data_IF_457308436562
#
_entry.id   IF_457308436562
#
_cell.length_a   1.000
_cell.length_b   1.000
_cell.length_c   1.000
_cell.angle_alpha   90.00
_cell.angle_beta   90.00
_cell.angle_gamma   90.00
#
_symmetry.space_group_name_H-M   'P 1'
#
loop_
_entity.id
_entity.type
_entity.pdbx_description
1 polymer ?
#
# COMPACT_ATOMS: atom_id res chain seq x y z
N UNK A 1 19.09 17.31 -14.41
CA UNK A 1 19.86 17.08 -13.42
C UNK A 1 19.77 15.91 -12.63
N UNK A 2 19.69 14.87 -13.59
CA UNK A 2 20.91 13.54 -13.87
C UNK A 2 20.96 12.39 -12.92
N UNK A 3 20.03 11.64 -12.62
CA UNK A 3 20.07 10.09 -13.06
C UNK A 3 21.58 9.69 -11.40
N UNK A 4 20.53 8.75 -10.98
CA UNK A 4 20.47 7.91 -9.84
C UNK A 4 19.77 6.83 -10.03
N UNK A 5 18.66 6.16 -10.79
CA UNK A 5 18.00 5.18 -11.06
C UNK A 5 18.87 4.02 -11.53
N UNK A 6 19.92 3.60 -11.00
CA UNK A 6 20.62 2.96 -11.95
C UNK A 6 21.56 1.56 -10.71
N UNK A 7 20.92 0.95 -9.44
CA UNK A 7 21.71 0.16 -8.54
C UNK A 7 21.20 -1.09 -8.24
N UNK A 8 20.32 -1.49 -8.87
CA UNK A 8 19.93 -2.95 -9.08
C UNK A 8 18.65 -3.42 -10.13
N UNK A 9 19.38 -3.51 -11.43
CA UNK A 9 18.74 -3.64 -12.82
C UNK A 9 20.30 -3.89 -13.80
N UNK A 10 20.50 -5.13 -12.98
CA UNK A 10 20.96 -6.12 -13.93
C UNK A 10 20.22 -7.02 -13.92
N UNK A 11 19.57 -7.43 -14.92
CA UNK A 11 19.00 -9.44 -14.95
C UNK A 11 20.12 -10.10 -15.31
N UNK A 12 20.45 -10.95 -14.22
CA UNK A 12 21.14 -12.41 -14.28
C UNK A 12 20.25 -12.67 -16.09
N UNK A 13 21.39 -13.07 -16.95
CA UNK A 13 20.99 -13.57 -18.13
C UNK A 13 19.83 -14.96 -17.69
N UNK A 14 18.85 -14.83 -18.32
CA UNK A 14 18.16 -16.24 -18.14
C UNK A 14 18.80 -16.98 -18.87
N UNK A 15 19.35 -17.60 -18.05
CA UNK A 15 20.12 -19.32 -18.06
C UNK A 15 18.56 -20.31 -18.88
N UNK A 16 18.72 -20.70 -19.71
CA UNK A 16 17.90 -21.41 -20.06
C UNK A 16 18.09 -22.77 -19.38
N UNK A 17 17.56 -23.11 -18.29
CA UNK A 17 18.08 -24.52 -18.00
C UNK A 17 16.37 -25.11 -18.84
N UNK A 18 16.23 -26.03 -19.97
CA UNK A 18 15.84 -26.97 -19.77
C UNK A 18 15.48 -27.97 -19.42
N UNK A 19 14.99 -28.37 -17.91
CA UNK A 19 14.99 -29.43 -17.51
C UNK A 19 13.25 -29.69 -17.28
N UNK A 20 12.57 -30.55 -18.44
CA UNK A 20 11.62 -30.95 -18.07
C UNK A 20 11.23 -31.94 -17.46
N UNK A 21 10.66 -31.62 -16.35
CA UNK A 21 10.66 -32.41 -14.67
C UNK A 21 9.25 -32.02 -14.85
N UNK A 22 8.15 -33.33 -15.18
CA UNK A 22 6.88 -33.27 -14.76
C UNK A 22 6.88 -33.45 -13.05
N UNK A 23 6.93 -32.32 -12.48
CA UNK A 23 7.44 -32.83 -11.07
C UNK A 23 5.71 -32.61 -10.53
N UNK A 24 4.75 -33.71 -10.98
CA UNK A 24 3.67 -33.33 -10.25
C UNK A 24 3.75 -33.75 -9.09
N UNK A 25 3.62 -32.54 -8.53
CA UNK A 25 3.24 -32.45 -6.76
C UNK A 25 2.56 -33.32 -6.24
N UNK A 26 3.13 -34.52 -5.41
CA UNK A 26 2.36 -35.60 -4.55
C UNK A 26 1.55 -34.56 -3.32
N UNK A 27 -0.06 -35.03 -3.49
CA UNK A 27 -0.50 -34.47 -2.83
C UNK A 27 -0.21 -34.73 -1.21
N UNK A 28 0.77 -35.24 -0.81
CA UNK A 28 1.22 -35.14 0.40
C UNK A 28 2.07 -33.67 0.84
N UNK A 29 2.64 -33.15 -0.17
CA UNK A 29 3.37 -31.83 0.27
C UNK A 29 2.70 -30.62 0.64
N UNK A 30 1.06 -30.69 0.40
CA UNK A 30 0.52 -29.88 0.53
C UNK A 30 0.67 -29.23 1.71
N UNK A 31 0.82 -28.35 2.12
CA UNK A 31 0.72 -27.27 3.62
C UNK A 31 -0.82 -27.19 4.51
N UNK A 32 -0.70 -28.22 5.27
CA UNK A 32 -1.72 -28.69 6.00
C UNK A 32 -2.16 -27.13 6.63
N UNK A 33 -3.09 -26.68 6.38
CA UNK A 33 -3.65 -24.99 7.03
C UNK A 33 -2.86 -24.12 7.17
N UNK A 34 -2.58 -23.78 5.86
CA UNK A 34 -2.05 -22.08 5.46
C UNK A 34 -2.76 -20.93 6.52
N UNK A 35 -3.49 -20.95 7.10
CA UNK A 35 -3.97 -20.21 7.66
C UNK A 35 -3.90 -19.51 9.11
N UNK A 36 -2.82 -20.39 9.89
CA UNK A 36 -2.11 -20.33 10.47
C UNK A 36 -0.73 -19.87 11.15
N UNK A 37 -0.03 -20.52 9.88
CA UNK A 37 0.98 -20.24 9.53
C UNK A 37 1.54 -18.70 9.64
N UNK A 38 2.95 -18.77 9.65
CA UNK A 38 3.68 -17.56 9.92
C UNK A 38 3.78 -16.88 8.10
N UNK A 39 3.87 -15.67 8.15
CA UNK A 39 4.43 -15.45 6.66
C UNK A 39 5.43 -16.06 6.05
N UNK A 40 6.86 -16.06 7.14
CA UNK A 40 8.14 -16.37 6.53
C UNK A 40 7.86 -18.13 5.37
N UNK A 41 6.89 -18.93 6.24
CA UNK A 41 6.35 -20.23 5.66
C UNK A 41 6.01 -20.00 4.71
N UNK A 42 4.26 -19.72 4.94
CA UNK A 42 3.21 -19.32 3.34
C UNK A 42 4.60 -18.72 2.05
N UNK A 43 5.36 -17.66 2.78
CA UNK A 43 6.26 -17.31 1.25
C UNK A 43 7.04 -18.31 1.05
N UNK A 44 7.72 -19.10 1.99
CA UNK A 44 8.57 -20.02 1.42
C UNK A 44 7.83 -20.95 0.55
N UNK A 45 6.52 -21.24 0.35
CA UNK A 45 5.89 -22.10 -0.48
C UNK A 45 5.50 -21.47 -1.35
N UNK A 46 4.99 -20.11 -0.92
CA UNK A 46 4.72 -19.57 -2.38
C UNK A 46 6.03 -19.28 -3.45
N UNK A 47 7.25 -19.06 -2.77
CA UNK A 47 8.49 -19.38 -3.82
C UNK A 47 8.65 -20.63 -4.36
N UNK A 48 8.10 -21.26 -4.07
CA UNK A 48 8.21 -22.84 -4.53
C UNK A 48 7.08 -23.18 -5.89
N UNK A 49 6.39 -22.27 -6.06
CA UNK A 49 4.96 -22.16 -7.17
C UNK A 49 4.15 -22.99 -6.66
N UNK A 50 3.57 -22.73 -4.93
CA UNK A 50 2.45 -23.73 -4.45
C UNK A 50 1.45 -22.15 -4.51
N UNK A 51 0.49 -22.55 -5.58
CA UNK A 51 -1.05 -21.48 -5.79
C UNK A 51 -1.70 -21.40 -4.42
N UNK A 52 -2.05 -22.44 -3.35
CA UNK A 52 -2.41 -22.19 -2.26
C UNK A 52 -1.48 -21.32 -1.28
N UNK A 53 -0.51 -21.05 -1.14
CA UNK A 53 0.23 -20.23 -0.35
C UNK A 53 0.27 -19.04 -0.93
N UNK A 54 0.07 -18.54 -2.23
CA UNK A 54 -0.15 -17.21 -3.15
C UNK A 54 -1.43 -16.57 -2.80
N UNK A 55 -2.33 -17.26 -2.71
CA UNK A 55 -4.06 -16.94 -2.10
C UNK A 55 -3.94 -17.05 -0.80
N UNK A 56 -3.08 -17.36 0.12
CA UNK A 56 -3.07 -16.80 1.84
C UNK A 56 -2.25 -15.97 1.74
N UNK A 57 -1.35 -15.59 0.96
CA UNK A 57 -0.99 -13.66 0.90
C UNK A 57 -1.62 -12.81 0.44
N UNK A 58 -2.72 -13.29 -0.85
CA UNK A 58 -3.72 -12.56 -1.28
C UNK A 58 -4.45 -12.10 0.02
N UNK A 59 -5.12 -13.25 0.57
CA UNK A 59 -5.89 -12.84 1.40
C UNK A 59 -5.98 -12.29 2.86
N UNK A 60 -4.53 -12.38 3.45
CA UNK A 60 -3.83 -11.69 4.10
C UNK A 60 -3.81 -10.44 4.01
N UNK A 61 -3.22 -9.61 2.89
CA UNK A 61 -2.65 -8.31 2.69
C UNK A 61 -3.71 -7.74 1.17
N UNK A 62 -5.02 -8.59 0.92
CA UNK A 62 -5.63 -7.78 0.17
C UNK A 62 -6.64 -6.25 0.60
N UNK A 63 -6.96 -6.07 2.17
CA UNK A 63 -7.54 -5.31 2.60
C UNK A 63 -6.60 -4.30 3.18
N UNK A 64 -5.62 -4.60 3.33
CA UNK A 64 -4.69 -3.49 3.97
C UNK A 64 -4.42 -3.13 3.33
N UNK A 65 -3.92 -3.70 1.55
CA UNK A 65 -3.09 -2.83 0.38
C UNK A 65 -3.57 -2.29 -0.58
N UNK A 66 -5.00 -3.02 -0.38
CA UNK A 66 -6.52 -1.77 -0.52
C UNK A 66 -6.64 -0.48 0.37
N UNK A 67 -6.56 -0.87 1.27
CA UNK A 67 -7.12 0.28 2.46
C UNK A 67 -6.02 1.40 2.20
N UNK A 68 -4.74 1.55 1.85
CA UNK A 68 -3.72 2.04 1.90
C UNK A 68 -4.04 3.12 0.66
N UNK A 69 -4.03 1.86 -0.73
CA UNK A 69 -4.30 2.67 -1.84
C UNK A 69 -5.47 3.80 -2.43
N UNK A 70 -6.52 3.13 -1.71
CA UNK A 70 -7.78 4.04 -1.52
C UNK A 70 -7.23 5.19 -0.88
N UNK A 71 -6.50 5.11 0.32
CA UNK A 71 -6.41 6.48 0.91
C UNK A 71 -5.48 7.23 -0.01
N UNK A 72 -4.70 6.60 -0.53
CA UNK A 72 -3.86 7.64 -1.37
C UNK A 72 -4.28 8.12 -2.48
N UNK A 73 -5.12 7.12 -3.37
CA UNK A 73 -6.07 7.74 -4.52
C UNK A 73 -7.40 8.20 -4.23
N UNK A 74 -7.63 8.00 -3.62
CA UNK A 74 -9.22 8.39 -3.36
C UNK A 74 -10.60 8.16 -4.24
N UNK A 75 -10.18 7.15 -4.87
CA UNK A 75 -10.62 6.35 -5.99
C UNK A 75 -10.88 4.89 -6.02
N UNK A 76 -11.97 3.92 -5.65
CA UNK A 76 -12.35 2.99 -5.54
C UNK A 76 -11.95 2.08 -6.49
N UNK A 77 -12.47 2.31 -8.17
CA UNK A 77 -11.97 1.20 -9.05
C UNK A 77 -10.35 1.47 -9.15
N UNK A 78 -9.90 2.80 -9.12
CA UNK A 78 -8.34 3.23 -9.42
C UNK A 78 -7.43 2.00 -8.38
N UNK A 79 -8.12 2.31 -7.38
CA UNK A 79 -7.46 1.36 -6.03
C UNK A 79 -7.54 -0.04 -5.98
N UNK A 80 -8.84 -0.53 -6.65
CA UNK A 80 -8.61 -1.95 -6.63
C UNK A 80 -7.95 -2.43 -8.07
N UNK A 81 -7.49 -1.41 -9.11
CA UNK A 81 -6.81 -1.83 -10.00
C UNK A 81 -5.31 -1.82 -9.72
N UNK A 82 -5.12 -0.81 -9.34
CA UNK A 82 -3.52 -0.63 -8.66
C UNK A 82 -3.00 -2.02 -7.11
N UNK A 83 -4.29 -2.57 -6.54
CA UNK A 83 -3.93 -3.74 -5.94
C UNK A 83 -3.82 -4.73 -6.64
N UNK A 84 -4.19 -5.32 -7.53
CA UNK A 84 -4.33 -5.97 -8.62
C UNK A 84 -2.46 -6.08 -9.24
N UNK A 85 -2.77 -4.82 -9.75
CA UNK A 85 -1.12 -4.98 -10.14
C UNK A 85 -0.05 -4.99 -9.55
N UNK A 86 -0.18 -4.72 -8.29
CA UNK A 86 0.49 -4.55 -6.74
C UNK A 86 0.71 -6.16 -6.66
N UNK A 87 -0.41 -6.74 -6.61
CA UNK A 87 -0.21 -8.46 -6.35
C UNK A 87 0.25 -9.40 -7.46
N UNK A 88 0.11 -8.67 -9.10
CA UNK A 88 0.98 -8.58 -10.09
C UNK A 88 2.37 -8.71 -9.98
N UNK A 89 2.97 -7.62 -9.16
CA UNK A 89 4.37 -7.59 -8.74
C UNK A 89 5.01 -8.36 -7.80
N UNK A 90 4.35 -8.65 -6.80
CA UNK A 90 4.52 -9.11 -5.68
C UNK A 90 4.41 -10.90 -6.40
N UNK A 91 3.84 -11.22 -6.87
CA UNK A 91 4.04 -12.27 -7.86
C UNK A 91 5.01 -12.59 -8.20
N UNK A 92 5.39 -11.77 -9.01
CA UNK A 92 6.66 -11.80 -9.79
C UNK A 92 7.46 -11.59 -9.54
N UNK A 93 8.01 -10.97 -8.50
CA UNK A 93 8.67 -10.87 -7.60
C UNK A 93 9.12 -11.53 -6.25
N UNK A 94 8.29 -12.35 -6.13
CA UNK A 94 8.12 -13.31 -4.72
C UNK A 94 9.60 -13.82 -4.37
N UNK A 95 10.47 -14.59 -5.37
CA UNK A 95 11.73 -15.28 -5.49
C UNK A 95 12.80 -13.98 -4.77
N UNK A 96 12.84 -12.88 -5.25
CA UNK A 96 14.02 -11.83 -4.57
C UNK A 96 13.51 -11.64 -3.35
N UNK A 97 12.03 -11.93 -2.76
CA UNK A 97 12.03 -11.32 -1.16
C UNK A 97 13.08 -11.94 -0.01
N UNK A 98 13.36 -11.10 0.59
CA UNK A 98 14.83 -11.17 1.71
C UNK A 98 13.99 -11.06 2.83
N UNK A 99 13.94 -12.56 3.42
CA UNK A 99 13.15 -13.26 4.68
C UNK A 99 13.55 -11.83 5.78
N UNK A 100 14.64 -11.27 6.19
CA UNK A 100 15.22 -10.53 6.63
C UNK A 100 14.56 -9.35 7.17
N UNK A 101 13.59 -8.90 6.12
CA UNK A 101 12.64 -7.90 6.77
C UNK A 101 10.80 -8.20 6.75
N UNK A 102 10.33 -7.50 7.28
CA UNK A 102 8.86 -7.76 7.32
C UNK A 102 8.04 -8.06 5.53
N UNK A 103 7.21 -8.80 4.98
CA UNK A 103 6.74 -8.86 4.05
C UNK A 103 5.43 -8.21 4.23
N UNK A 104 5.03 -7.21 5.22
CA UNK A 104 4.20 -6.44 5.50
C UNK A 104 4.89 -5.12 4.18
N UNK A 105 6.23 -4.93 4.90
CA UNK A 105 7.23 -3.84 4.33
C UNK A 105 7.37 -3.60 3.46
N UNK A 106 7.70 -5.09 2.63
CA UNK A 106 8.13 -5.32 1.28
C UNK A 106 6.66 -4.93 -0.01
N UNK A 107 5.37 -5.45 0.26
CA UNK A 107 3.98 -5.23 0.03
C UNK A 107 3.79 -3.77 -0.24
N UNK A 108 3.89 -3.33 1.50
CA UNK A 108 3.37 -1.76 0.99
C UNK A 108 4.40 -1.01 0.20
N UNK A 109 6.12 -1.22 0.58
CA UNK A 109 6.38 -0.70 -0.89
C UNK A 109 6.22 -0.54 -2.05
N UNK A 110 5.90 -1.50 -2.42
CA UNK A 110 5.49 -2.31 -3.99
C UNK A 110 4.32 -1.29 -4.03
N UNK A 111 3.22 -1.45 -3.11
CA UNK A 111 2.26 -0.19 -3.40
C UNK A 111 2.23 0.84 -3.46
N UNK A 112 2.98 1.25 -2.15
CA UNK A 112 3.19 2.55 -2.52
C UNK A 112 3.76 3.00 -3.76
N UNK A 113 4.67 2.62 -4.07
CA UNK A 113 5.40 3.04 -5.47
C UNK A 113 4.18 3.04 -6.50
N UNK A 114 3.30 1.96 -7.13
CA UNK A 114 2.17 2.00 -7.79
C UNK A 114 1.12 3.37 -7.97
N UNK A 115 1.31 3.57 -6.55
CA UNK A 115 0.34 4.73 -6.10
C UNK A 115 1.05 6.30 -6.35
N UNK A 116 2.00 6.56 -5.95
CA UNK A 116 2.53 7.60 -6.42
C UNK A 116 2.99 7.75 -7.88
N UNK A 117 3.40 6.64 -8.94
CA UNK A 117 3.48 6.63 -10.21
C UNK A 117 2.19 6.80 -10.20
N UNK A 118 1.28 6.50 -10.74
CA UNK A 118 -0.34 7.19 -11.08
C UNK A 118 0.14 8.25 -10.76
N UNK A 119 -0.19 8.99 -9.31
CA UNK A 119 -0.58 10.23 -9.00
C UNK A 119 0.51 11.58 -9.51
N UNK A 120 1.92 10.74 -9.36
CA UNK A 120 3.21 11.52 -10.71
C UNK A 120 2.15 11.73 -12.04
N UNK A 121 2.17 10.45 -12.60
CA UNK A 121 1.44 10.91 -13.87
C UNK A 121 -0.06 11.68 -14.07
N UNK A 122 -0.48 11.74 -13.47
CA UNK A 122 -1.91 12.57 -13.34
C UNK A 122 -1.86 13.41 -13.46
N UNK A 123 -0.78 14.31 -12.11
CA UNK A 123 0.23 15.47 -12.07
C UNK A 123 0.30 16.13 -13.43
N UNK A 124 1.22 15.72 -14.56
CA UNK A 124 1.47 15.75 -15.58
C UNK A 124 0.76 16.01 -16.68
N UNK A 125 -0.26 15.12 -16.42
CA UNK A 125 -1.24 15.11 -17.31
C UNK A 125 -2.24 16.27 -17.82
N UNK A 126 -2.52 16.84 -16.15
CA UNK A 126 -3.08 17.88 -15.77
C UNK A 126 -2.99 19.33 -15.93
N UNK A 127 -1.48 19.50 -15.78
CA UNK A 127 -0.28 20.52 -16.39
C UNK A 127 -0.40 20.33 -18.05
N UNK A 128 -1.13 19.39 -19.11
CA UNK A 128 -1.03 19.50 -20.66
C UNK A 128 -1.73 20.60 -20.86
N UNK A 129 -2.85 20.06 -20.08
CA UNK A 129 -4.40 20.66 -20.35
C UNK A 129 -4.64 21.46 -19.25
N UNK A 130 -4.38 22.36 -19.87
CA UNK A 130 -5.04 23.92 -19.01
C UNK A 130 -6.63 23.74 -19.01
N UNK A 131 -7.90 23.22 -17.85
CA UNK A 131 -8.87 23.06 -18.53
C UNK A 131 -9.86 22.67 -17.42
N UNK A 132 -10.06 22.72 -16.60
CA UNK A 132 -11.32 23.09 -15.65
C UNK A 132 -11.15 21.56 -14.36
N UNK A 133 -11.58 22.37 -12.84
CA UNK A 133 -11.83 21.58 -11.90
C UNK A 133 -13.25 20.94 -12.13
N UNK A 134 -13.32 19.41 -11.60
CA UNK A 134 -14.46 18.55 -11.51
C UNK A 134 -14.34 18.05 -10.24
N UNK A 135 -14.59 17.31 -8.76
CA UNK A 135 -15.80 17.24 -8.48
C UNK A 135 -15.78 15.87 -7.86
N UNK A 136 -15.94 15.78 -6.71
CA UNK A 136 -15.96 14.25 -6.25
C UNK A 136 -17.24 14.21 -5.00
N UNK A 137 -18.72 13.82 -5.69
CA UNK A 137 -19.54 14.48 -4.65
C UNK A 137 -19.34 12.99 -3.73
N UNK A 138 -20.25 13.22 -2.43
CA UNK A 138 -19.87 12.91 -1.21
C UNK A 138 -20.70 11.73 -0.90
N UNK A 139 -21.07 10.74 -2.07
CA UNK A 139 -21.70 9.64 -2.29
C UNK A 139 -21.14 8.16 -2.30
N UNK A 140 -20.17 8.23 -1.47
CA UNK A 140 -19.76 6.32 -1.81
C UNK A 140 -18.80 5.79 -0.28
N UNK A 141 -19.32 6.65 0.99
CA UNK A 141 -18.42 6.55 2.43
C UNK A 141 -18.78 5.69 3.38
N UNK A 142 -19.79 4.54 2.80
CA UNK A 142 -20.28 3.49 3.76
C UNK A 142 -19.38 2.16 3.51
N UNK A 143 -18.21 1.87 3.34
CA UNK A 143 -16.84 0.71 2.74
C UNK A 143 -15.98 0.66 3.54
N UNK A 144 -15.54 1.83 3.85
CA UNK A 144 -14.23 1.81 4.14
C UNK A 144 -13.65 2.68 5.62
N UNK A 145 -15.15 2.59 6.36
CA UNK A 145 -14.68 2.71 7.96
C UNK A 145 -13.88 1.40 8.58
N UNK A 146 -13.11 1.06 8.07
CA UNK A 146 -12.38 0.01 9.12
C UNK A 146 -12.39 0.33 10.30
N UNK A 147 -13.50 -0.12 11.49
CA UNK A 147 -13.83 -0.30 12.42
C UNK A 147 -12.34 -0.42 13.33
N UNK A 148 -11.39 0.29 13.91
CA UNK A 148 -10.62 -0.28 14.63
C UNK A 148 -11.19 0.51 15.81
N UNK A 149 -11.50 -0.95 16.80
CA UNK A 149 -12.35 -1.05 18.34
C UNK A 149 -13.66 -0.95 18.57
N UNK A 150 -13.46 -2.32 18.92
CA UNK A 150 -14.57 -3.12 19.89
C UNK A 150 -14.85 -1.87 20.89
N UNK A 151 -16.10 -0.46 20.74
CA UNK A 151 -16.66 -0.40 21.98
C UNK A 151 -18.07 0.27 21.21
N UNK A 152 -19.01 -0.10 22.09
CA UNK A 152 -20.12 0.40 22.18
C UNK A 152 -20.56 1.81 22.31
N UNK A 153 -20.19 2.41 21.11
CA UNK A 153 -20.46 3.85 21.29
C UNK A 153 -21.51 3.66 20.82
N UNK A 154 -22.33 5.07 21.08
CA UNK A 154 -23.79 5.48 21.15
C UNK A 154 -23.81 6.24 19.30
N UNK A 155 -25.39 6.30 19.04
CA UNK A 155 -25.68 6.33 18.02
C UNK A 155 -25.10 7.54 17.42
N UNK A 156 -25.37 8.45 18.21
CA UNK A 156 -24.77 9.73 17.64
C UNK A 156 -23.17 10.08 17.57
N UNK A 157 -22.78 9.05 18.87
CA UNK A 157 -21.13 8.89 18.85
C UNK A 157 -20.41 8.02 17.52
N UNK A 158 -20.81 7.39 16.92
CA UNK A 158 -20.63 6.34 15.37
C UNK A 158 -20.77 7.51 14.84
N UNK A 159 -22.10 8.42 14.50
CA UNK A 159 -22.23 9.42 13.24
C UNK A 159 -20.96 10.79 13.55
N UNK A 160 -21.02 11.41 15.09
CA UNK A 160 -19.86 12.23 15.11
C UNK A 160 -18.25 12.07 14.77
N UNK A 161 -17.96 9.97 14.95
CA UNK A 161 -16.72 9.94 14.53
C UNK A 161 -16.69 9.72 13.19
N UNK A 162 -17.55 9.37 12.13
CA UNK A 162 -18.05 8.83 10.83
C UNK A 162 -17.55 10.26 10.04
N UNK A 163 -18.23 11.37 10.65
CA UNK A 163 -18.13 13.05 10.06
C UNK A 163 -16.40 13.20 10.14
N UNK A 164 -16.26 13.14 11.58
CA UNK A 164 -14.71 13.42 11.68
C UNK A 164 -13.52 12.55 10.44
N UNK A 165 -13.86 11.18 10.70
CA UNK A 165 -12.80 10.12 10.21
C UNK A 165 -13.10 10.56 8.62
N UNK A 166 -13.74 11.16 8.03
CA UNK A 166 -14.17 11.44 6.57
C UNK A 166 -13.63 12.85 6.38
N UNK A 167 -13.98 13.60 7.27
CA UNK A 167 -12.98 14.92 7.08
C UNK A 167 -11.61 14.56 7.20
N UNK A 168 -10.60 13.78 8.30
CA UNK A 168 -9.17 13.38 8.62
C UNK A 168 -9.15 12.74 6.65
N UNK A 169 -10.30 11.50 6.34
CA UNK A 169 -9.90 11.47 4.94
C UNK A 169 -9.65 12.40 3.83
N UNK A 170 -10.18 13.51 3.57
CA UNK A 170 -10.45 14.30 2.87
C UNK A 170 -9.17 15.58 3.05
N UNK A 171 -8.86 15.58 4.62
CA UNK A 171 -7.36 16.31 4.40
C UNK A 171 -6.68 15.76 4.31
N UNK A 172 -5.96 14.28 4.01
CA UNK A 172 -5.25 13.64 3.91
C UNK A 172 -5.31 13.58 2.56
N UNK A 173 -6.28 13.40 2.08
CA UNK A 173 -6.44 13.44 0.18
C UNK A 173 -5.47 15.21 -0.04
N UNK A 174 -5.59 16.39 0.71
CA UNK A 174 -4.97 17.21 -0.10
C UNK A 174 -3.04 17.51 0.23
N UNK A 175 -2.64 16.47 1.24
CA UNK A 175 -1.39 16.89 1.20
C UNK A 175 -0.71 16.08 -0.17
N UNK A 176 0.92 16.77 -0.30
CA UNK A 176 1.14 15.97 -1.54
C UNK A 176 1.67 14.72 -1.14
N UNK A 177 1.86 13.91 -2.22
CA UNK A 177 1.78 12.40 -2.36
C UNK A 177 2.62 11.90 -1.71
N UNK A 178 4.08 12.54 -1.37
CA UNK A 178 4.85 11.99 -0.74
C UNK A 178 4.66 12.15 0.80
N UNK A 179 4.27 13.23 0.78
CA UNK A 179 3.71 13.38 3.18
C UNK A 179 2.19 12.58 3.05
N UNK A 180 1.79 12.09 2.22
CA UNK A 180 0.22 10.95 2.22
C UNK A 180 0.90 9.61 2.63
N UNK A 181 2.17 9.69 1.88
CA UNK A 181 2.55 8.14 1.97
C UNK A 181 3.50 8.53 3.74
N UNK A 182 4.17 9.05 3.68
CA UNK A 182 4.62 8.82 5.12
C UNK A 182 4.20 8.95 6.31
N UNK A 183 2.30 9.80 6.29
CA UNK A 183 1.76 9.57 7.30
C UNK A 183 0.86 8.58 7.28
N UNK A 184 0.36 7.97 6.12
CA UNK A 184 -0.64 6.72 6.38
C UNK A 184 0.20 5.55 6.86
N UNK A 185 1.54 5.34 6.12
CA UNK A 185 2.36 4.00 6.87
C UNK A 185 2.91 4.03 8.14
N UNK A 186 2.89 5.76 8.78
CA UNK A 186 3.20 5.73 10.22
C UNK A 186 2.09 5.80 11.11
N UNK A 187 0.81 6.12 10.34
CA UNK A 187 -0.23 6.01 11.86
C UNK A 187 -1.50 5.42 11.12
N UNK A 188 -1.90 4.89 10.12
CA UNK A 188 -2.57 3.70 9.65
C UNK A 188 -2.04 2.32 9.57
N UNK A 189 -0.82 2.37 8.98
CA UNK A 189 0.27 0.76 9.31
C UNK A 189 0.91 1.07 10.08
N UNK A 190 1.29 2.01 10.87
CA UNK A 190 1.72 1.06 12.22
C UNK A 190 3.51 1.18 12.08
N UNK A 191 4.15 1.73 11.14
CA UNK A 191 5.54 1.86 10.62
C UNK A 191 6.47 2.51 11.55
N UNK A 192 7.84 1.87 12.13
CA UNK A 192 8.64 2.78 12.87
C UNK A 192 9.23 3.41 11.47
N UNK A 193 10.17 4.70 12.35
CA UNK A 193 10.53 5.55 11.10
C UNK A 193 11.62 4.94 9.72
N UNK A 194 12.50 4.47 10.48
CA UNK A 194 13.26 3.73 9.73
C UNK A 194 12.38 2.31 9.27
N UNK A 195 11.32 1.85 9.56
CA UNK A 195 10.66 0.83 8.09
C UNK A 195 10.34 1.85 6.99
N UNK A 196 9.93 2.62 7.44
CA UNK A 196 9.46 3.77 6.34
C UNK A 196 10.27 4.46 5.58
N UNK A 197 11.52 4.78 5.80
CA UNK A 197 12.47 5.41 5.52
C UNK A 197 13.19 4.09 4.29
N UNK A 198 13.30 2.69 5.05
CA UNK A 198 13.33 1.46 4.15
C UNK A 198 12.81 1.57 2.82
N UNK A 199 11.15 1.36 2.94
CA UNK A 199 10.10 1.15 2.01
C UNK A 199 10.59 2.18 1.00
N UNK A 200 10.26 3.29 1.87
CA UNK A 200 10.21 4.23 0.61
C UNK A 200 11.58 4.70 -0.07
N UNK A 201 12.97 4.18 0.14
CA UNK A 201 13.94 4.54 -0.13
C UNK A 201 14.44 6.35 -0.13
N UNK A 202 14.16 6.68 1.52
CA UNK A 202 14.16 8.15 1.62
C UNK A 202 15.26 7.82 2.55
N UNK A 203 16.24 9.02 3.13
CA UNK A 203 16.77 9.32 4.16
C UNK A 203 15.92 9.10 5.25
N UNK A 204 16.18 9.09 7.12
CA UNK A 204 15.68 9.31 7.80
C UNK A 204 15.24 10.27 8.53
N UNK A 205 16.51 11.43 7.68
CA UNK A 205 15.65 12.87 7.96
C UNK A 205 14.73 13.51 7.64
N UNK A 206 14.60 13.41 6.19
CA UNK A 206 13.49 13.64 5.17
C UNK A 206 11.76 12.64 5.71
N UNK A 207 12.15 11.48 6.19
CA UNK A 207 10.75 11.10 6.76
C UNK A 207 10.60 11.99 7.67
N UNK A 208 10.89 11.78 8.85
CA UNK A 208 11.04 12.96 10.16
C UNK A 208 10.52 14.24 9.56
N UNK A 209 11.12 14.99 8.48
CA UNK A 209 10.55 16.22 7.82
C UNK A 209 9.59 15.75 6.94
N UNK A 210 9.08 14.97 6.69
CA UNK A 210 7.38 14.87 5.58
C UNK A 210 6.24 14.66 6.74
N UNK A 211 6.71 13.98 7.70
CA UNK A 211 5.69 13.54 8.56
C UNK A 211 5.52 14.54 9.30
N UNK A 212 6.34 15.85 9.63
CA UNK A 212 6.36 16.62 10.61
C UNK A 212 5.02 17.67 9.92
N UNK A 213 5.91 17.84 8.37
CA UNK A 213 5.23 18.99 7.24
C UNK A 213 3.70 18.37 7.17
N UNK A 214 3.25 16.96 6.84
CA UNK A 214 2.24 16.75 6.85
C UNK A 214 1.35 16.59 8.28
N UNK A 215 1.68 16.75 9.51
CA UNK A 215 0.93 16.88 10.48
C UNK A 215 0.55 18.88 10.81
N UNK A 216 1.30 19.36 10.18
CA UNK A 216 1.12 21.09 9.97
C UNK A 216 0.03 21.38 9.22
N UNK A 217 0.13 20.69 7.94
CA UNK A 217 -0.56 21.01 6.41
C UNK A 217 -2.21 20.39 6.86
N UNK A 218 -2.24 19.27 7.68
CA UNK A 218 -3.67 18.18 7.94
C UNK A 218 -4.05 19.45 9.41
N UNK A 219 -3.48 20.42 9.94
CA UNK A 219 -3.79 20.97 11.15
C UNK A 219 -4.55 21.88 10.60
N UNK A 220 -3.88 22.81 9.72
CA UNK A 220 -4.30 23.74 8.70
C UNK A 220 -5.64 23.27 8.49
N UNK A 221 -5.57 22.34 7.47
CA UNK A 221 -7.00 21.77 6.81
C UNK A 221 -8.48 21.36 7.67
N UNK A 222 -7.92 21.33 9.04
CA UNK A 222 -8.98 20.93 10.31
C UNK A 222 -9.38 21.90 10.69
N UNK A 223 -8.43 22.67 10.76
CA UNK A 223 -8.55 24.12 11.94
C UNK A 223 -9.70 25.18 11.12
N UNK A 224 -9.80 24.81 9.52
CA UNK A 224 -10.04 25.80 8.33
C UNK A 224 -11.54 25.20 8.96
N UNK A 225 -11.93 24.07 8.84
CA UNK A 225 -13.06 23.47 9.57
C UNK A 225 -14.39 24.46 10.17
N UNK A 226 -13.71 24.56 11.58
CA UNK A 226 -14.25 25.10 12.47
C UNK A 226 -14.39 26.30 12.72
N UNK A 227 -14.48 27.34 11.84
CA UNK A 227 -14.76 28.35 11.17
C UNK A 227 -15.70 28.31 10.46
#
# INVERSE_FOLDING_TARGET
MLRTYDRFASPPECAATSNAGDGVISAKDRPGNLTGASDQEVIAWAKQGHEAAFRELVRRYERPVFSLLYRMVRDRGLAEDLAQETFIKVLNAIGSYNPQFKFSSWIFKIANNAAIDHLRKRELDTLSLDGSPHATTPDEMSATALQLGDRRETPLQELEARELGCAIDHAIARLRPEYRACILLRHVEGHSYEEIARMLDLPLGTVKTYIHRARNELRGYLEDRKA
#
